data_IF_295234035447
#
_entry.id   IF_295234035447
#
_cell.length_a   1.000
_cell.length_b   1.000
_cell.length_c   1.000
_cell.angle_alpha   90.00
_cell.angle_beta   90.00
_cell.angle_gamma   90.00
#
_symmetry.space_group_name_H-M   'P 1'
#
loop_
_entity.id
_entity.type
_entity.pdbx_description
1 polymer ?
#
# COMPACT_ATOMS: atom_id res chain seq x y z
N UNK A 1 -14.67 6.47 3.09
CA UNK A 1 -14.61 5.78 4.46
C UNK A 1 -14.21 4.32 4.48
N UNK A 2 -13.74 3.73 5.53
CA UNK A 2 -13.22 2.23 5.98
C UNK A 2 -14.44 1.47 6.10
N UNK A 3 -14.28 0.17 6.74
CA UNK A 3 -15.02 -0.89 6.76
C UNK A 3 -16.24 -0.74 8.23
N UNK A 4 -15.41 0.67 8.70
CA UNK A 4 -16.13 1.18 9.86
C UNK A 4 -16.66 1.84 9.99
N UNK A 5 -17.01 2.79 8.91
CA UNK A 5 -17.49 4.31 8.81
C UNK A 5 -16.80 4.88 8.91
N UNK A 6 -15.47 5.14 9.12
CA UNK A 6 -14.36 5.97 9.48
C UNK A 6 -14.48 6.65 8.04
N UNK A 7 -14.34 8.14 8.29
CA UNK A 7 -13.56 9.21 6.68
C UNK A 7 -12.36 9.09 6.43
N UNK A 8 -11.66 8.29 5.97
CA UNK A 8 -10.34 8.60 5.29
C UNK A 8 -10.46 9.55 4.32
N UNK A 9 -10.78 9.60 3.46
CA UNK A 9 -10.89 11.51 2.67
C UNK A 9 -12.15 11.64 2.27
N UNK A 10 -12.41 13.22 2.08
CA UNK A 10 -13.50 13.67 1.26
C UNK A 10 -13.79 13.46 0.32
N UNK A 11 -12.56 13.32 -1.06
CA UNK A 11 -12.06 13.37 -2.07
C UNK A 11 -10.98 12.52 -2.36
N UNK A 12 -10.86 11.93 -3.95
CA UNK A 12 -9.64 11.64 -4.11
C UNK A 12 -8.52 12.94 -4.38
N UNK A 13 -8.81 14.30 -4.27
CA UNK A 13 -7.69 14.95 -4.16
C UNK A 13 -7.04 14.77 -2.88
N UNK A 14 -7.76 14.51 -1.97
CA UNK A 14 -7.77 14.17 -0.59
C UNK A 14 -6.96 13.61 -0.60
N UNK A 15 -7.63 12.22 -0.63
CA UNK A 15 -6.75 11.13 -0.57
C UNK A 15 -5.26 11.20 -0.87
N UNK A 16 -4.63 11.71 -2.46
CA UNK A 16 -3.63 11.64 -2.75
C UNK A 16 -2.78 12.85 -2.07
N UNK A 17 -3.64 13.56 -0.91
CA UNK A 17 -2.60 15.06 -0.31
C UNK A 17 -2.32 13.87 1.30
N UNK A 18 -1.80 15.08 2.03
CA UNK A 18 -1.30 14.79 3.49
C UNK A 18 -2.83 14.34 4.27
N UNK A 19 -3.93 15.45 3.69
CA UNK A 19 -5.18 15.60 4.44
C UNK A 19 -6.12 13.94 4.74
N UNK A 20 -5.34 13.08 4.17
CA UNK A 20 -6.10 11.62 4.08
C UNK A 20 -5.67 10.98 5.63
N UNK A 21 -6.95 10.25 6.04
CA UNK A 21 -6.56 9.80 7.27
C UNK A 21 -6.32 8.09 7.64
N UNK A 22 -5.66 7.94 6.42
CA UNK A 22 -4.45 6.55 6.95
C UNK A 22 -3.77 6.28 7.30
N UNK A 23 -3.96 5.41 8.05
CA UNK A 23 -2.96 5.09 9.23
C UNK A 23 -3.26 3.91 9.95
N UNK A 24 -1.97 2.90 10.53
CA UNK A 24 -2.69 1.55 11.13
C UNK A 24 -4.07 1.19 11.63
N UNK A 25 -4.25 2.35 12.32
CA UNK A 25 -5.93 1.76 13.13
C UNK A 25 -7.29 2.05 12.35
N UNK A 26 -7.06 2.77 11.03
CA UNK A 26 -7.62 3.35 10.02
C UNK A 26 -7.77 2.73 8.61
N UNK A 27 -6.57 1.83 8.00
CA UNK A 27 -6.45 0.98 7.43
C UNK A 27 -6.64 -0.68 7.21
N UNK A 28 -8.02 -0.40 7.26
CA UNK A 28 -8.33 -2.00 8.15
C UNK A 28 -8.83 -3.07 6.46
N UNK A 29 -8.83 -4.10 7.44
CA UNK A 29 -9.36 -5.08 6.36
C UNK A 29 -10.87 -5.24 6.20
N UNK A 30 -11.19 -6.03 5.01
CA UNK A 30 -12.94 -6.54 4.83
C UNK A 30 -13.43 -6.53 5.76
N UNK A 31 -12.84 -6.78 7.17
CA UNK A 31 -13.79 -7.45 8.33
C UNK A 31 -14.05 -6.49 9.57
N UNK A 32 -13.20 -5.18 9.28
CA UNK A 32 -12.64 -4.11 9.86
C UNK A 32 -11.63 -4.17 11.19
N UNK A 33 -10.67 -5.28 10.67
CA UNK A 33 -9.69 -5.62 11.44
C UNK A 33 -8.69 -4.87 11.46
N UNK A 34 -7.61 -4.97 12.27
CA UNK A 34 -6.89 -3.86 11.95
C UNK A 34 -5.59 -4.89 11.29
N UNK A 35 -4.92 -4.37 10.40
CA UNK A 35 -3.66 -5.27 9.94
C UNK A 35 -2.86 -5.03 10.39
N UNK A 36 -1.90 -5.82 9.73
CA UNK A 36 -0.51 -5.76 10.90
C UNK A 36 0.12 -5.01 9.87
N UNK A 37 1.37 -4.00 10.89
CA UNK A 37 2.18 -3.40 10.57
C UNK A 37 3.85 -3.75 10.60
N UNK A 38 4.54 -2.60 10.21
CA UNK A 38 6.23 -2.79 10.77
C UNK A 38 5.79 -2.83 12.02
N UNK A 39 6.80 -4.30 12.90
CA UNK A 39 6.76 -4.51 14.20
C UNK A 39 5.96 -5.67 14.66
N UNK A 40 5.05 -5.97 13.75
CA UNK A 40 4.19 -6.84 13.97
C UNK A 40 4.57 -8.31 13.10
N UNK A 41 4.36 -8.97 13.74
CA UNK A 41 4.26 -10.92 13.56
C UNK A 41 3.23 -11.30 13.05
N UNK A 42 2.75 -12.26 11.44
CA UNK A 42 3.69 -11.89 10.78
C UNK A 42 4.05 -10.21 10.35
N UNK A 43 5.05 -9.34 9.56
CA UNK A 43 5.10 -8.33 8.64
C UNK A 43 4.50 -8.19 7.90
N UNK A 44 3.05 -7.46 7.33
CA UNK A 44 2.33 -6.96 6.54
C UNK A 44 2.03 -5.56 5.89
N UNK A 45 2.95 -4.55 6.20
CA UNK A 45 3.37 -3.32 5.97
C UNK A 45 3.20 -2.84 4.68
N UNK A 46 3.51 -3.79 3.63
CA UNK A 46 3.65 -2.79 2.34
C UNK A 46 2.34 -3.68 1.47
N UNK A 47 1.45 -2.52 0.76
CA UNK A 47 0.64 -2.42 0.31
C UNK A 47 0.75 -2.15 -1.23
N UNK A 48 0.62 -3.32 -2.26
CA UNK A 48 0.57 -2.87 -3.32
C UNK A 48 -0.27 -1.55 -3.90
N UNK A 49 0.32 -0.76 -4.92
CA UNK A 49 -0.10 0.07 -5.31
C UNK A 49 -0.17 0.71 -7.13
N UNK A 50 1.11 0.50 -7.46
CA UNK A 50 1.31 0.80 -8.80
C UNK A 50 1.38 1.92 -9.17
N UNK A 51 1.43 2.66 -8.10
CA UNK A 51 1.01 4.33 -8.56
C UNK A 51 2.09 5.51 -7.59
N UNK A 52 2.53 6.71 -8.73
CA UNK A 52 3.38 7.54 -8.34
C UNK A 52 2.00 8.01 -6.75
N UNK A 53 2.85 8.61 -6.13
CA UNK A 53 2.30 9.67 -4.46
C UNK A 53 0.54 10.80 -5.40
N UNK A 54 0.59 11.25 -6.37
CA UNK A 54 -0.23 11.74 -6.87
C UNK A 54 -1.56 10.79 -7.58
N UNK A 55 -1.18 9.06 -7.21
CA UNK A 55 -2.17 8.38 -7.60
C UNK A 55 -2.13 7.72 -9.35
N UNK A 56 -1.51 9.16 -10.21
CA UNK A 56 -1.01 8.45 -11.43
C UNK A 56 -0.34 7.04 -11.79
N UNK A 57 -0.43 6.08 -12.46
CA UNK A 57 0.11 5.26 -12.54
C UNK A 57 1.89 4.84 -12.95
N UNK A 58 2.92 4.84 -12.09
CA UNK A 58 3.84 4.49 -12.58
C UNK A 58 4.25 3.64 -13.48
N UNK A 59 5.29 4.03 -14.31
CA UNK A 59 5.83 3.00 -14.89
C UNK A 59 6.50 1.96 -14.96
N UNK A 60 5.86 0.43 -15.34
CA UNK A 60 7.49 -0.50 -14.94
C UNK A 60 7.16 -0.95 -13.90
N UNK A 61 6.16 -0.52 -12.86
CA UNK A 61 6.18 -1.16 -11.44
C UNK A 61 4.67 -1.57 -11.37
N UNK A 62 4.03 -1.91 -12.37
CA UNK A 62 3.09 -2.87 -11.79
C UNK A 62 2.97 -4.36 -11.57
N UNK A 63 4.12 -5.06 -11.70
CA UNK A 63 4.40 -6.54 -11.90
C UNK A 63 3.44 -6.72 -13.28
N UNK A 64 3.95 -5.99 -14.23
CA UNK A 64 3.72 -6.48 -15.73
C UNK A 64 1.94 -5.97 -15.77
N UNK A 65 1.47 -5.00 -15.79
CA UNK A 65 -0.07 -5.00 -15.57
C UNK A 65 -0.37 -6.25 -14.16
N UNK A 66 -0.23 -6.59 -13.06
CA UNK A 66 -0.79 -7.46 -12.17
C UNK A 66 -1.11 -9.19 -13.09
N UNK A 67 0.03 -9.11 -14.06
CA UNK A 67 -0.01 -10.42 -14.96
C UNK A 67 1.17 -11.15 -14.26
N UNK A 68 2.13 -10.62 -13.58
CA UNK A 68 3.56 -11.22 -13.53
C UNK A 68 3.23 -11.92 -12.09
N UNK A 69 3.56 -13.06 -11.38
CA UNK A 69 3.65 -13.82 -10.34
C UNK A 69 5.32 -14.66 -10.01
N UNK A 70 6.16 -14.22 -10.80
CA UNK A 70 7.51 -14.81 -10.59
C UNK A 70 8.76 -13.82 -9.58
N UNK A 71 9.84 -13.78 -10.28
CA UNK A 71 11.12 -13.12 -9.95
C UNK A 71 11.33 -11.52 -10.64
N UNK A 72 10.20 -11.78 -11.89
CA UNK A 72 10.16 -10.56 -12.99
C UNK A 72 9.32 -9.50 -12.75
N UNK A 73 9.99 -8.63 -12.95
CA UNK A 73 9.05 -6.98 -12.68
C UNK A 73 9.49 -7.10 -10.98
N UNK A 74 8.68 -5.71 -11.06
CA UNK A 74 8.27 -5.24 -9.80
C UNK A 74 6.72 -4.51 -9.57
N UNK A 75 6.43 -4.30 -7.84
CA UNK A 75 5.37 -3.62 -7.99
C UNK A 75 5.26 -2.07 -7.01
N UNK A 76 5.28 -0.61 -7.29
CA UNK A 76 5.59 0.18 -6.78
C UNK A 76 4.35 -0.50 -5.12
N UNK A 77 4.72 -0.30 -3.87
CA UNK A 77 4.15 -0.17 -2.63
C UNK A 77 4.08 0.77 -1.46
N UNK A 78 3.13 1.03 -1.21
CA UNK A 78 2.83 2.24 -0.11
C UNK A 78 2.78 1.29 1.12
N UNK A 79 2.72 2.04 2.35
CA UNK A 79 2.63 1.81 3.32
C UNK A 79 1.42 1.95 4.70
N UNK A 80 0.26 1.10 4.86
CA UNK A 80 -0.97 1.49 5.43
C UNK A 80 -0.50 1.90 6.55
N UNK A 81 0.13 1.79 7.10
CA UNK A 81 0.61 2.47 8.87
C UNK A 81 1.29 3.41 9.13
N UNK A 82 2.10 4.13 7.97
CA UNK A 82 2.57 5.54 7.61
C UNK A 82 3.93 5.04 8.76
N UNK A 83 4.62 4.24 8.10
CA UNK A 83 6.29 3.83 9.05
C UNK A 83 6.78 3.23 8.03
N UNK A 84 8.39 3.67 8.31
CA UNK A 84 9.44 3.71 7.61
C UNK A 84 10.68 3.43 7.89
N UNK A 85 11.67 3.81 7.26
CA UNK A 85 13.33 3.64 7.70
C UNK A 85 13.26 5.20 8.45
N UNK A 86 12.96 6.18 7.94
CA UNK A 86 13.05 7.59 8.07
C UNK A 86 11.36 8.17 8.52
N UNK A 87 11.77 9.75 8.46
CA UNK A 87 10.80 10.79 8.31
C UNK A 87 10.08 11.29 7.12
N UNK A 88 11.27 11.04 5.81
CA UNK A 88 10.35 11.21 4.37
C UNK A 88 9.46 10.90 3.63
N UNK A 89 8.92 11.78 3.33
CA UNK A 89 7.53 11.78 2.33
C UNK A 89 7.65 10.49 1.52
N UNK A 90 8.71 9.70 1.29
CA UNK A 90 8.83 8.28 0.40
C UNK A 90 8.31 7.25 1.37
N UNK A 91 9.30 7.18 2.52
CA UNK A 91 9.37 6.06 3.57
C UNK A 91 7.74 6.20 4.58
N UNK A 92 6.78 7.41 4.65
CA UNK A 92 5.91 7.04 5.36
C UNK A 92 4.54 7.56 3.93
N UNK A 93 4.37 6.96 2.60
CA UNK A 93 3.89 7.09 1.81
C UNK A 93 3.28 6.18 1.88
N UNK A 94 1.91 6.36 1.86
CA UNK A 94 0.91 4.95 2.02
C UNK A 94 0.69 4.53 0.61
N UNK A 95 1.27 4.99 -0.66
CA UNK A 95 0.77 4.69 -2.19
C UNK A 95 2.07 4.63 -2.92
N UNK A 96 2.78 5.34 -2.50
CA UNK A 96 4.62 5.77 -3.32
C UNK A 96 5.70 5.54 -2.49
N UNK A 97 5.81 4.49 -1.68
CA UNK A 97 7.37 5.12 -0.48
C UNK A 97 8.30 3.69 -1.66
N UNK A 98 8.26 2.52 -2.09
CA UNK A 98 9.29 2.10 -2.51
C UNK A 98 8.88 0.85 -3.53
N UNK A 99 9.70 0.40 -4.65
CA UNK A 99 9.17 -0.72 -5.52
C UNK A 99 9.44 -2.08 -4.34
N UNK A 100 8.46 -3.17 -4.71
CA UNK A 100 9.32 -4.88 -4.64
C UNK A 100 10.41 -5.32 -4.90
N UNK A 101 10.92 -5.94 -3.76
CA UNK A 101 12.03 -6.69 -3.59
C UNK A 101 12.12 -8.03 -4.43
N UNK A 102 12.76 -8.85 -4.92
CA UNK A 102 12.75 -9.93 -5.52
C UNK A 102 11.59 -10.15 -6.41
N UNK A 103 10.92 -9.61 -6.98
CA UNK A 103 9.73 -9.91 -8.18
C UNK A 103 8.13 -9.40 -7.50
N UNK A 104 7.06 -10.58 -8.15
CA UNK A 104 6.15 -10.14 -7.74
C UNK A 104 5.38 -11.92 -7.47
N UNK A 105 6.29 -12.76 -7.29
CA UNK A 105 5.83 -13.64 -6.12
C UNK A 105 5.42 -13.30 -4.74
N UNK A 106 4.37 -14.61 -4.39
CA UNK A 106 4.31 -13.93 -3.07
C UNK A 106 5.71 -14.37 -2.03
N UNK A 107 6.60 -15.14 -2.18
CA UNK A 107 7.92 -14.92 -1.81
C UNK A 107 8.42 -13.43 -1.56
N UNK A 108 8.47 -13.25 -2.87
CA UNK A 108 9.74 -11.90 -3.01
C UNK A 108 8.86 -10.62 -2.25
N UNK A 109 7.85 -10.40 -2.52
CA UNK A 109 6.51 -9.43 -1.65
C UNK A 109 6.58 -9.78 -0.31
N UNK A 110 6.57 -11.02 0.78
CA UNK A 110 6.91 -11.41 2.11
C UNK A 110 8.33 -10.68 2.28
N UNK A 111 9.43 -11.18 1.56
CA UNK A 111 10.22 -11.03 1.66
C UNK A 111 11.02 -9.06 1.81
N UNK A 112 9.86 -8.12 0.99
CA UNK A 112 9.95 -7.06 0.77
C UNK A 112 9.52 -6.16 1.89
N UNK A 113 8.70 -6.86 2.27
CA UNK A 113 7.70 -6.67 4.07
C UNK A 113 5.96 -6.47 4.24
N UNK A 114 5.53 -7.02 2.51
CA UNK A 114 4.43 -6.90 2.29
C UNK A 114 3.44 -8.62 2.36
N UNK A 115 2.49 -9.16 1.98
CA UNK A 115 1.66 -10.24 1.96
C UNK A 115 0.80 -10.06 0.59
N UNK A 116 0.84 -9.52 -0.44
CA UNK A 116 -0.13 -9.23 -1.94
C UNK A 116 -1.40 -8.69 -1.03
N UNK A 117 -1.03 -7.75 -0.46
CA UNK A 117 -2.40 -6.78 0.01
C UNK A 117 -3.01 -5.54 -0.85
N UNK A 118 -3.46 -5.11 -0.73
CA UNK A 118 -3.98 -4.14 -2.35
C UNK A 118 -5.49 -3.31 -1.17
N UNK A 119 -5.50 -2.30 -1.60
CA UNK A 119 -6.95 -1.82 -1.66
C UNK A 119 -8.33 -1.65 -2.12
N UNK A 120 -9.11 -2.03 -1.79
CA UNK A 120 -10.50 -1.78 -2.35
C UNK A 120 -11.28 -0.39 -2.09
N UNK A 121 -11.87 0.28 -2.89
CA UNK A 121 -12.50 1.44 -3.67
C UNK A 121 -14.01 0.98 -3.67
N UNK A 122 -15.04 1.54 -2.95
CA UNK A 122 -16.60 1.36 -3.72
C UNK A 122 -16.20 2.27 -5.02
N UNK A 123 -17.29 1.95 -5.76
CA UNK A 123 -17.70 2.79 -6.77
C UNK A 123 -18.62 3.98 -6.29
N UNK A 124 -18.53 4.85 -6.95
CA UNK A 124 -19.43 5.90 -7.08
C UNK A 124 -20.82 5.59 -7.69
#
# INVERSE_FOLDING_TARGET
>A
FNAKGVKIADDVASLHSDANAITKQTALDEKGEVVNGRGDKPNRHDVLTGSKPDGTKIADQTCGDWTLSGAEGAAMTGHHDRMGLDDSAAAKSWNSSHASRGGCSQEALRSTGGDGLFYCFAVN
#
